data_IF_835179438351
#
_entry.id   IF_835179438351
#
_cell.length_a   1.000
_cell.length_b   1.000
_cell.length_c   1.000
_cell.angle_alpha   90.00
_cell.angle_beta   90.00
_cell.angle_gamma   90.00
#
_symmetry.space_group_name_H-M   'P 1'
#
loop_
_entity.id
_entity.type
_entity.pdbx_description
1 polymer ?
#
# COMPACT_ATOMS: atom_id res chain seq x y z
N UNK A 1 23.87 15.31 9.11
CA UNK A 1 23.13 15.88 8.80
C UNK A 1 22.13 15.70 10.04
N UNK A 2 21.38 15.17 10.82
CA UNK A 2 20.58 14.70 11.69
C UNK A 2 20.92 15.32 13.50
N UNK A 3 22.31 15.16 12.98
CA UNK A 3 23.00 14.79 15.07
C UNK A 3 22.36 14.07 15.67
N UNK A 4 21.89 12.53 15.20
CA UNK A 4 21.83 11.57 15.71
C UNK A 4 23.07 10.39 15.58
N UNK A 5 23.12 9.37 16.54
CA UNK A 5 24.05 8.36 16.33
C UNK A 5 24.20 8.08 15.28
N UNK A 6 25.50 6.90 14.62
CA UNK A 6 25.87 6.68 13.39
C UNK A 6 24.52 5.65 13.28
N UNK A 7 23.82 4.96 14.17
CA UNK A 7 23.51 3.69 13.75
C UNK A 7 22.05 4.45 13.94
N UNK A 8 21.53 4.84 14.13
CA UNK A 8 20.07 5.93 14.66
C UNK A 8 19.27 5.29 13.50
N UNK A 9 19.77 5.48 12.15
CA UNK A 9 18.99 5.57 10.98
C UNK A 9 18.88 3.74 10.60
N UNK A 10 19.77 3.21 10.75
CA UNK A 10 20.15 1.86 10.42
C UNK A 10 19.56 0.80 11.19
N UNK A 11 18.82 1.58 12.63
CA UNK A 11 18.28 0.78 13.14
C UNK A 11 16.69 0.73 13.07
N UNK A 12 16.13 2.47 12.61
CA UNK A 12 15.02 2.29 11.96
C UNK A 12 14.32 0.89 11.08
N UNK A 13 15.46 1.34 10.04
CA UNK A 13 15.69 0.65 8.76
C UNK A 13 15.54 -0.82 8.99
N UNK A 14 16.34 -1.26 10.57
CA UNK A 14 15.66 -2.90 10.68
C UNK A 14 14.65 -2.62 12.06
N UNK A 15 13.80 -2.26 11.43
CA UNK A 15 12.58 -2.74 12.51
C UNK A 15 12.26 -1.71 13.97
N UNK A 16 13.56 -1.49 14.24
CA UNK A 16 13.25 -0.24 15.74
C UNK A 16 12.38 0.58 15.75
N UNK A 17 11.73 0.90 16.71
CA UNK A 17 10.64 1.27 16.94
C UNK A 17 10.81 2.86 17.00
N UNK A 18 10.59 4.10 16.54
CA UNK A 18 11.21 5.42 16.25
C UNK A 18 10.49 5.86 17.15
N UNK A 19 11.06 7.00 18.36
CA UNK A 19 10.39 7.65 19.09
C UNK A 19 10.35 8.92 18.52
N UNK A 20 9.02 9.92 19.19
CA UNK A 20 7.91 10.69 18.24
C UNK A 20 8.93 11.56 18.43
N UNK A 21 9.83 12.25 18.85
CA UNK A 21 10.53 13.19 17.88
C UNK A 21 11.35 13.24 16.58
N UNK A 22 12.06 12.21 16.67
CA UNK A 22 12.64 11.42 15.68
C UNK A 22 12.08 11.01 14.28
N UNK A 23 10.39 10.78 14.72
CA UNK A 23 9.30 10.02 13.52
C UNK A 23 8.93 11.60 12.96
N UNK A 24 8.45 12.87 14.31
CA UNK A 24 7.89 13.90 13.69
C UNK A 24 8.69 14.50 12.59
N UNK A 25 10.43 14.28 13.42
CA UNK A 25 10.85 15.24 12.13
C UNK A 25 11.59 14.20 10.52
N UNK A 26 11.64 12.99 10.73
CA UNK A 26 11.60 12.56 9.69
C UNK A 26 10.32 12.84 9.02
N UNK A 27 9.15 13.12 9.40
CA UNK A 27 7.84 13.22 8.12
C UNK A 27 8.06 14.92 8.41
N UNK A 28 8.74 15.14 8.63
CA UNK A 28 8.76 16.87 8.56
C UNK A 28 9.82 17.28 7.09
N UNK A 29 10.96 16.28 7.16
CA UNK A 29 12.01 16.64 6.67
C UNK A 29 11.59 15.72 4.95
N UNK A 30 10.48 14.65 5.02
CA UNK A 30 10.62 14.24 4.01
C UNK A 30 9.56 15.17 2.93
N UNK A 31 9.34 16.14 2.67
CA UNK A 31 8.72 17.16 2.17
C UNK A 31 9.93 18.09 1.60
N UNK A 32 9.92 18.19 0.49
CA UNK A 32 11.30 18.90 -0.52
C UNK A 32 11.22 19.83 0.33
N UNK A 33 10.52 21.16 0.38
CA UNK A 33 10.06 22.12 0.77
C UNK A 33 10.80 22.38 2.47
N UNK A 34 10.35 21.19 2.82
CA UNK A 34 10.95 21.78 4.58
C UNK A 34 12.55 21.12 4.19
N UNK A 35 12.49 20.18 3.74
CA UNK A 35 14.03 19.71 3.79
C UNK A 35 15.27 20.89 2.85
N UNK A 36 14.64 21.53 2.09
CA UNK A 36 15.69 22.60 1.90
C UNK A 36 15.49 23.69 2.98
N UNK A 37 14.88 23.88 3.60
CA UNK A 37 14.35 25.01 4.63
C UNK A 37 15.20 24.50 5.96
N UNK A 38 15.81 23.15 6.46
CA UNK A 38 16.28 22.33 7.67
C UNK A 38 17.89 22.70 6.53
N UNK A 39 18.30 22.81 5.57
CA UNK A 39 19.54 22.45 4.67
C UNK A 39 19.54 23.85 4.77
N UNK A 40 19.15 24.71 4.88
CA UNK A 40 19.51 26.42 4.57
C UNK A 40 19.82 26.96 5.99
N UNK A 41 18.57 26.71 7.35
CA UNK A 41 18.47 27.15 8.05
C UNK A 41 19.00 26.41 9.90
N UNK A 42 19.93 25.80 9.47
CA UNK A 42 20.47 24.75 10.42
C UNK A 42 21.78 24.49 10.03
N UNK A 43 22.72 24.65 11.06
CA UNK A 43 24.22 24.24 10.77
C UNK A 43 24.23 22.67 10.89
N UNK A 44 24.77 22.03 10.00
CA UNK A 44 24.50 20.44 9.50
C UNK A 44 25.74 20.09 9.18
N UNK A 45 26.04 19.21 10.30
CA UNK A 45 27.43 18.43 10.08
C UNK A 45 27.70 17.72 8.50
N UNK A 46 27.29 18.52 7.15
CA UNK A 46 27.88 18.43 5.89
C UNK A 46 28.87 18.46 5.29
N UNK A 47 29.34 18.08 4.50
CA UNK A 47 30.62 18.85 3.74
C UNK A 47 29.55 19.55 2.57
N UNK A 48 30.46 20.70 1.89
CA UNK A 48 29.84 21.48 0.86
C UNK A 48 29.45 20.80 -0.31
N UNK A 49 30.08 20.12 -0.37
CA UNK A 49 30.05 18.59 -1.81
C UNK A 49 28.51 17.87 -1.62
N UNK A 50 28.20 17.29 -0.27
CA UNK A 50 27.06 16.59 0.24
C UNK A 50 25.64 17.56 0.38
N UNK A 51 26.02 18.51 0.66
CA UNK A 51 24.75 19.52 0.91
C UNK A 51 24.64 19.86 -0.50
N UNK A 52 25.63 20.63 -1.56
CA UNK A 52 25.21 20.80 -2.65
C UNK A 52 24.35 19.51 -3.34
N UNK A 53 24.98 18.13 -3.37
CA UNK A 53 24.42 17.16 -3.86
C UNK A 53 22.62 16.92 -3.48
N UNK A 54 22.30 17.08 -2.07
CA UNK A 54 21.33 17.20 -1.40
C UNK A 54 20.24 18.52 -1.97
N UNK A 55 20.81 19.47 -2.14
CA UNK A 55 20.13 20.82 -2.56
C UNK A 55 19.72 20.41 -3.92
N UNK A 56 20.49 19.80 -4.91
CA UNK A 56 20.13 19.60 -6.20
C UNK A 56 19.08 18.53 -6.43
N UNK A 57 19.05 17.46 -5.25
CA UNK A 57 17.86 16.34 -5.14
C UNK A 57 16.52 17.05 -4.94
N UNK A 58 16.92 17.87 -4.14
CA UNK A 58 15.30 18.62 -3.68
C UNK A 58 15.05 19.41 -4.54
N UNK A 59 15.63 20.19 -5.64
CA UNK A 59 15.18 21.15 -6.16
C UNK A 59 14.74 20.94 -7.25
N UNK A 60 14.98 19.16 -7.85
CA UNK A 60 14.50 18.56 -8.80
C UNK A 60 13.14 17.86 -8.17
N UNK A 61 13.08 17.44 -6.97
CA UNK A 61 11.87 17.21 -6.59
C UNK A 61 10.75 18.10 -6.40
N UNK A 62 11.25 19.02 -5.97
CA UNK A 62 10.32 20.23 -6.35
C UNK A 62 9.94 20.85 -7.42
N UNK A 63 10.95 20.48 -8.75
CA UNK A 63 10.18 21.33 -10.42
C UNK A 63 9.40 20.29 -10.58
N UNK A 64 9.65 18.78 -10.18
CA UNK A 64 9.05 17.52 -10.73
C UNK A 64 7.48 17.75 -10.82
N UNK A 65 6.76 17.88 -11.93
CA UNK A 65 4.79 18.24 -11.62
C UNK A 65 4.39 16.76 -11.34
N UNK A 66 4.97 15.79 -11.81
CA UNK A 66 4.37 14.46 -11.94
C UNK A 66 4.20 14.14 -9.74
N UNK A 67 5.25 14.48 -9.49
CA UNK A 67 6.13 13.68 -8.00
C UNK A 67 4.62 14.82 -6.96
N UNK A 68 4.92 16.14 -7.81
CA UNK A 68 3.89 17.31 -6.70
C UNK A 68 2.46 16.75 -6.76
N UNK A 69 2.11 15.91 -8.35
CA UNK A 69 0.75 16.26 -8.60
C UNK A 69 0.56 14.73 -7.86
N UNK A 70 1.38 13.34 -7.96
CA UNK A 70 1.17 12.11 -7.49
C UNK A 70 0.99 12.70 -5.70
N UNK A 71 1.77 12.64 -5.03
CA UNK A 71 1.80 13.37 -4.04
C UNK A 71 0.50 14.20 -3.16
N UNK A 72 0.05 15.01 -4.04
CA UNK A 72 -1.44 15.64 -3.57
C UNK A 72 -2.67 14.53 -4.08
N UNK A 73 -2.55 13.90 -4.62
CA UNK A 73 -3.32 12.89 -5.16
C UNK A 73 -3.66 11.94 -3.83
N UNK A 74 -2.34 10.88 -3.63
CA UNK A 74 -2.64 10.45 -2.39
C UNK A 74 -2.91 11.36 -0.94
N UNK A 75 -2.29 12.16 -0.52
CA UNK A 75 -2.74 13.36 0.60
C UNK A 75 -4.37 13.51 0.42
N UNK A 76 -4.87 13.77 -0.60
CA UNK A 76 -6.52 13.67 -0.82
C UNK A 76 -6.89 12.61 -0.63
N UNK A 77 -6.79 11.71 -0.59
CA UNK A 77 -7.67 10.12 -0.74
C UNK A 77 -6.73 9.23 0.40
N UNK A 78 -5.42 9.35 0.54
CA UNK A 78 -5.32 8.28 1.54
C UNK A 78 -4.61 8.81 3.11
N UNK A 79 -5.08 8.13 3.98
CA UNK A 79 -4.60 8.68 5.14
C UNK A 79 -3.06 8.26 5.05
N UNK A 80 -1.95 8.99 5.74
CA UNK A 80 -1.00 8.74 6.21
C UNK A 80 -0.37 8.40 7.33
N UNK A 81 -1.59 8.39 8.60
CA UNK A 81 -1.47 8.74 10.20
C UNK A 81 -2.39 6.89 10.33
N UNK A 82 -1.30 6.65 11.12
CA UNK A 82 -1.39 5.07 11.50
C UNK A 82 -2.97 4.89 12.25
N UNK A 83 -3.70 4.12 12.07
CA UNK A 83 -5.04 4.08 12.98
C UNK A 83 -5.47 2.56 12.85
N UNK A 84 -6.53 2.30 13.37
CA UNK A 84 -6.83 0.42 13.80
C UNK A 84 -7.73 0.40 11.74
N UNK A 85 -8.17 1.41 11.55
CA UNK A 85 -9.12 0.77 10.06
C UNK A 85 -7.77 1.02 9.11
N UNK A 86 -6.38 1.32 9.16
CA UNK A 86 -5.43 1.16 7.99
C UNK A 86 -4.39 -0.03 8.59
N UNK A 87 -4.88 -0.59 9.94
CA UNK A 87 -3.89 -1.78 10.00
C UNK A 87 -2.54 -1.01 10.88
N UNK A 88 -2.73 0.24 11.33
CA UNK A 88 -1.38 1.12 12.19
C UNK A 88 -0.31 1.53 11.18
N UNK A 89 -0.51 1.32 9.85
CA UNK A 89 -0.03 1.55 8.65
C UNK A 89 -0.46 2.65 8.09
N UNK A 90 0.26 4.34 7.41
CA UNK A 90 0.32 4.97 6.47
C UNK A 90 0.23 4.19 5.41
N UNK A 91 -0.61 4.87 4.34
CA UNK A 91 -0.83 4.24 2.84
C UNK A 91 0.39 4.15 1.81
N UNK A 92 0.76 2.90 1.50
CA UNK A 92 2.06 2.55 0.92
C UNK A 92 1.89 2.45 -0.52
N UNK A 93 1.99 2.85 -1.58
CA UNK A 93 1.39 2.94 -3.18
C UNK A 93 2.32 1.90 -3.57
N UNK A 94 3.85 1.65 -3.89
CA UNK A 94 4.77 0.68 -3.78
C UNK A 94 4.47 -0.09 -3.52
N UNK A 95 4.08 -0.57 -2.09
CA UNK A 95 3.52 -2.08 -1.68
C UNK A 95 2.59 -2.23 -2.17
N UNK A 96 1.36 -1.32 -2.71
CA UNK A 96 -0.20 -1.96 -2.80
C UNK A 96 0.24 -2.90 -4.56
N UNK A 97 1.35 -1.36 -5.73
CA UNK A 97 1.83 -1.61 -6.81
C UNK A 97 1.67 -3.54 -6.51
N UNK A 98 3.46 -3.24 -5.72
CA UNK A 98 3.95 -4.81 -6.02
C UNK A 98 2.97 -5.91 -5.59
N UNK A 99 2.07 -5.77 -4.46
CA UNK A 99 1.01 -6.66 -3.91
C UNK A 99 -0.14 -7.48 -5.58
N UNK A 100 -0.57 -6.11 -6.10
CA UNK A 100 -1.38 -6.20 -7.54
C UNK A 100 -0.30 -6.48 -8.33
N UNK A 101 0.70 -6.75 -8.50
CA UNK A 101 1.45 -7.30 -9.63
C UNK A 101 1.86 -8.60 -9.35
N UNK A 102 1.98 -9.00 -8.12
CA UNK A 102 2.21 -10.62 -7.75
C UNK A 102 0.91 -11.63 -8.00
N UNK A 103 -0.16 -10.93 -7.33
CA UNK A 103 -1.24 -11.53 -8.11
C UNK A 103 -1.82 -11.69 -9.44
N UNK A 104 -1.23 -10.32 -10.33
CA UNK A 104 -1.61 -10.38 -11.73
C UNK A 104 -0.43 -11.57 -12.28
N UNK A 105 0.91 -11.78 -11.75
CA UNK A 105 1.76 -12.57 -12.77
C UNK A 105 1.19 -13.74 -12.78
N UNK A 106 1.01 -14.16 -11.01
CA UNK A 106 0.62 -15.54 -10.46
C UNK A 106 -0.62 -16.12 -11.36
N UNK A 107 -1.83 -15.15 -11.55
CA UNK A 107 -3.00 -15.64 -11.95
C UNK A 107 -3.02 -15.82 -13.25
N UNK A 108 -3.61 -16.90 -14.38
CA UNK A 108 -3.91 -16.88 -15.78
C UNK A 108 -4.94 -15.86 -15.90
N UNK A 109 -6.04 -15.55 -14.88
CA UNK A 109 -7.46 -14.38 -15.32
C UNK A 109 -7.11 -14.06 -13.88
N UNK A 110 -6.74 -12.61 -13.79
CA UNK A 110 -6.93 -11.77 -12.68
C UNK A 110 -8.07 -10.88 -12.97
N UNK A 111 -9.38 -11.08 -11.84
CA UNK A 111 -10.69 -10.02 -12.26
C UNK A 111 -10.24 -8.94 -11.31
N UNK A 112 -10.44 -7.83 -11.57
CA UNK A 112 -10.71 -7.19 -10.54
C UNK A 112 -11.79 -6.98 -9.22
N UNK A 113 -12.85 -7.84 -9.52
CA UNK A 113 -13.50 -8.52 -8.07
C UNK A 113 -12.73 -9.27 -7.28
N UNK A 114 -11.65 -10.07 -7.80
CA UNK A 114 -11.21 -11.55 -6.71
C UNK A 114 -9.90 -10.54 -6.46
N UNK A 115 -9.43 -9.43 -7.13
CA UNK A 115 -8.21 -8.44 -6.50
C UNK A 115 -8.40 -7.91 -5.32
N UNK A 116 -9.52 -7.74 -5.53
CA UNK A 116 -9.66 -6.53 -4.17
C UNK A 116 -9.74 -7.97 -2.91
N UNK A 117 -10.32 -8.97 -2.92
CA UNK A 117 -10.37 -9.68 -1.81
C UNK A 117 -9.48 -10.70 -1.62
N UNK A 118 -8.28 -10.88 -2.22
CA UNK A 118 -6.64 -10.99 -2.57
C UNK A 118 -6.31 -9.95 -1.53
N UNK A 119 -6.12 -8.74 -1.69
CA UNK A 119 -5.71 -7.53 -1.00
C UNK A 119 -6.12 -7.79 0.22
N UNK A 120 -7.55 -7.67 0.33
CA UNK A 120 -8.04 -7.76 1.56
C UNK A 120 -8.03 -8.82 2.56
N UNK A 121 -7.50 -10.15 2.49
CA UNK A 121 -6.64 -11.14 3.24
C UNK A 121 -5.54 -10.99 3.09
N UNK A 122 -4.92 -10.31 2.47
CA UNK A 122 -3.12 -10.78 2.25
C UNK A 122 -3.16 -9.44 3.65
N UNK A 123 -3.87 -8.19 3.54
CA UNK A 123 -3.72 -7.22 4.64
C UNK A 123 -3.82 -7.54 6.40
N UNK A 124 -5.26 -8.24 5.77
CA UNK A 124 -5.40 -8.66 7.01
C UNK A 124 -4.97 -10.03 8.10
N UNK A 125 -4.52 -10.69 7.00
CA UNK A 125 -3.35 -12.64 7.68
C UNK A 125 -2.25 -11.50 8.35
N UNK A 126 -1.66 -10.60 7.21
CA UNK A 126 -0.39 -9.86 7.91
C UNK A 126 -0.48 -9.06 8.87
N UNK A 127 -1.72 -8.48 9.22
CA UNK A 127 -1.90 -7.59 10.45
C UNK A 127 -1.95 -8.42 11.38
N UNK A 128 -2.66 -10.15 11.34
CA UNK A 128 -2.80 -11.21 12.46
C UNK A 128 -1.15 -11.30 12.67
N UNK A 129 -0.63 -11.23 11.87
CA UNK A 129 0.39 -12.35 12.18
C UNK A 129 1.58 -10.95 12.96
N UNK A 130 1.45 -9.85 12.37
CA UNK A 130 2.70 -8.70 12.78
C UNK A 130 2.38 -7.83 13.46
N UNK A 131 0.60 -7.60 13.48
CA UNK A 131 0.13 -5.99 14.09
C UNK A 131 0.15 -4.52 13.25
N UNK A 132 0.70 -5.12 11.89
CA UNK A 132 1.03 -4.29 10.70
C UNK A 132 0.09 -4.63 9.55
N UNK A 133 -0.41 -3.43 8.82
CA UNK A 133 -0.95 -3.81 7.44
C UNK A 133 0.12 -3.74 6.60
N UNK A 134 0.04 -4.69 5.51
CA UNK A 134 1.47 -4.52 4.12
C UNK A 134 1.17 -2.74 3.48
N UNK A 135 0.13 -2.86 3.47
CA UNK A 135 -0.65 -1.67 2.16
C UNK A 135 -0.94 -0.49 2.89
N UNK A 136 -1.16 -0.74 4.23
CA UNK A 136 -2.09 0.15 4.91
C UNK A 136 -3.34 0.88 4.47
N UNK A 137 -3.95 0.37 3.62
CA UNK A 137 -5.29 0.24 2.99
C UNK A 137 -6.56 0.17 4.19
N UNK A 138 -7.15 0.77 3.42
CA UNK A 138 -8.77 0.77 4.56
C UNK A 138 -9.75 0.30 3.64
N UNK A 139 -10.22 -0.42 3.96
CA UNK A 139 -11.36 -1.71 3.28
C UNK A 139 -12.89 -1.70 3.70
N UNK A 140 -13.40 -1.10 2.87
CA UNK A 140 -15.07 -0.63 2.92
C UNK A 140 -15.75 -2.09 2.56
N UNK A 141 -17.00 -2.25 3.36
CA UNK A 141 -17.71 -2.99 3.12
C UNK A 141 -18.62 -2.70 2.08
N UNK A 142 -18.88 -3.38 0.85
CA UNK A 142 -19.66 -2.77 -0.24
C UNK A 142 -20.29 -4.30 -0.74
N UNK A 143 -21.27 -4.50 -1.62
CA UNK A 143 -21.94 -5.68 -1.82
C UNK A 143 -21.74 -7.00 -2.29
N UNK A 144 -20.73 -6.84 -2.86
CA UNK A 144 -19.55 -7.84 -3.36
C UNK A 144 -18.47 -7.93 -2.59
N UNK A 145 -18.31 -7.96 -1.52
CA UNK A 145 -17.53 -7.86 -0.08
C UNK A 145 -16.74 -6.64 0.07
N UNK A 146 -15.55 -7.31 1.09
CA UNK A 146 -14.46 -5.79 1.05
C UNK A 146 -13.78 -5.37 0.17
N UNK A 147 -13.56 -4.01 -0.50
CA UNK A 147 -13.25 -3.12 -1.27
C UNK A 147 -12.23 -2.12 -0.49
N UNK A 148 -11.26 -1.99 -1.10
CA UNK A 148 -9.85 -1.07 -0.84
C UNK A 148 -11.23 0.09 -1.07
N UNK A 149 -10.62 1.51 -0.62
CA UNK A 149 -11.45 2.49 -0.67
C UNK A 149 -10.34 3.11 -1.32
N UNK A 150 -11.44 4.13 -2.28
CA UNK A 150 -11.31 4.48 -3.43
C UNK A 150 -10.22 3.40 -4.89
N UNK A 151 -10.75 2.08 -4.83
CA UNK A 151 -9.70 1.80 -5.54
C UNK A 151 -9.56 1.73 -6.65
N UNK A 152 -11.03 2.57 -7.68
CA UNK A 152 -11.06 2.63 -9.03
C UNK A 152 -9.61 3.90 -9.29
N UNK A 153 -9.16 4.97 -8.57
CA UNK A 153 -8.64 5.56 -8.35
C UNK A 153 -6.66 5.14 -8.61
N UNK A 154 -6.62 4.68 -7.91
CA UNK A 154 -5.54 3.62 -7.29
C UNK A 154 -5.01 2.70 -8.85
N UNK A 155 -6.17 2.22 -9.46
CA UNK A 155 -6.22 1.60 -10.88
C UNK A 155 -5.95 2.79 -11.59
N UNK A 156 -6.47 3.74 -11.90
CA UNK A 156 -6.16 4.36 -12.76
C UNK A 156 -4.80 5.25 -12.92
N UNK A 157 -4.22 5.38 -11.81
CA UNK A 157 -3.28 5.61 -10.96
C UNK A 157 -2.36 4.82 -11.67
N UNK A 158 -2.80 3.57 -11.57
CA UNK A 158 -1.66 2.35 -11.85
C UNK A 158 -1.82 2.35 -13.32
N UNK A 159 -2.60 2.36 -14.20
CA UNK A 159 -2.86 2.37 -15.97
C UNK A 159 -1.79 3.82 -16.58
N UNK A 160 -2.28 4.88 -15.38
CA UNK A 160 -1.37 5.91 -15.87
C UNK A 160 0.09 5.93 -16.06
N UNK A 161 1.01 4.69 -14.94
CA UNK A 161 2.11 4.69 -14.47
C UNK A 161 2.67 3.33 -15.48
N UNK A 162 1.78 2.87 -15.85
CA UNK A 162 2.21 1.68 -17.10
C UNK A 162 2.31 0.13 -16.02
N UNK A 163 1.70 0.48 -15.08
CA UNK A 163 1.79 -0.48 -13.92
C UNK A 163 1.21 -1.59 -14.23
N UNK A 164 0.00 -1.26 -14.45
CA UNK A 164 -1.33 -2.34 -14.29
C UNK A 164 -2.65 -2.06 -15.06
N UNK A 165 -3.47 -2.32 -15.77
CA UNK A 165 -4.20 -1.37 -16.65
C UNK A 165 -5.72 -2.81 -16.42
N UNK A 166 -6.69 -2.24 -16.63
CA UNK A 166 -8.07 -2.85 -16.80
C UNK A 166 -8.54 -3.13 -18.06
N UNK A 167 -8.49 -4.45 -18.63
CA UNK A 167 -9.02 -5.23 -19.89
C UNK A 167 -10.41 -5.37 -19.50
N UNK A 168 -11.47 -4.71 -20.40
CA UNK A 168 -12.81 -4.79 -20.55
C UNK A 168 -12.80 -6.62 -21.31
N UNK A 169 -13.33 -7.57 -20.64
CA UNK A 169 -13.76 -8.61 -21.45
C UNK A 169 -15.15 -9.45 -21.84
N UNK A 170 -16.02 -9.78 -22.61
CA UNK A 170 -16.73 -9.61 -23.04
C UNK A 170 -16.95 -11.80 -22.76
N UNK A 171 -17.63 -12.16 -22.26
CA UNK A 171 -17.43 -13.52 -21.97
C UNK A 171 -19.22 -14.28 -22.01
N UNK A 172 -19.44 -14.86 -22.84
CA UNK A 172 -21.55 -15.59 -22.37
C UNK A 172 -22.21 -14.24 -22.27
N UNK A 173 -21.85 -12.79 -22.74
CA UNK A 173 -22.74 -11.59 -22.71
C UNK A 173 -22.20 -11.05 -21.57
N UNK A 174 -21.59 -11.77 -20.34
CA UNK A 174 -21.08 -10.69 -19.19
C UNK A 174 -19.82 -10.16 -19.75
N UNK A 175 -19.65 -9.18 -19.13
CA UNK A 175 -18.49 -8.22 -19.07
C UNK A 175 -17.92 -8.33 -17.76
N UNK A 176 -16.37 -8.55 -17.94
CA UNK A 176 -15.37 -9.05 -17.14
C UNK A 176 -14.13 -8.17 -16.93
N UNK A 177 -13.90 -7.49 -15.67
CA UNK A 177 -12.49 -6.63 -15.85
C UNK A 177 -11.87 -7.43 -15.02
N UNK A 178 -10.67 -7.87 -16.18
CA UNK A 178 -9.50 -8.24 -15.70
C UNK A 178 -8.14 -7.15 -15.79
N UNK A 179 -7.62 -7.68 -14.69
CA UNK A 179 -6.24 -6.91 -14.22
C UNK A 179 -5.02 -7.46 -14.96
N UNK A 180 -4.62 -6.59 -16.06
CA UNK A 180 -3.45 -6.93 -16.91
C UNK A 180 -2.23 -6.19 -16.54
N UNK A 181 -1.35 -7.01 -16.13
CA UNK A 181 -0.13 -6.27 -15.53
C UNK A 181 0.75 -5.97 -16.77
N UNK A 182 1.40 -4.62 -16.79
CA UNK A 182 2.17 -3.93 -17.63
C UNK A 182 4.20 -4.16 -17.05
N UNK A 183 3.91 -4.10 -16.60
CA UNK A 183 5.55 -4.61 -15.78
C UNK A 183 5.54 -5.55 -14.92
N UNK A 184 7.42 -5.78 -14.95
CA UNK A 184 7.27 -7.09 -13.96
C UNK A 184 7.58 -6.02 -12.25
N UNK A 185 7.40 -7.51 -11.40
CA UNK A 185 7.04 -6.64 -9.86
C UNK A 185 8.67 -6.39 -9.76
N UNK A 186 9.01 -5.07 -8.96
CA UNK A 186 9.75 -5.02 -8.25
C UNK A 186 10.52 -5.80 -7.21
N UNK A 187 11.59 -5.88 -7.51
CA UNK A 187 12.69 -6.26 -6.47
C UNK A 187 12.39 -5.60 -5.21
N UNK A 188 12.81 -6.46 -4.13
CA UNK A 188 13.08 -5.58 -2.92
C UNK A 188 12.00 -4.51 -2.11
N UNK A 189 10.89 -4.56 -2.61
CA UNK A 189 9.74 -3.92 -2.13
C UNK A 189 8.83 -4.65 -0.91
N UNK A 190 8.78 -5.74 -1.14
CA UNK A 190 8.21 -6.78 -0.11
C UNK A 190 9.14 -7.41 0.31
N UNK A 191 9.07 -7.66 1.81
CA UNK A 191 9.80 -8.31 2.24
C UNK A 191 9.77 -10.08 2.58
N UNK A 192 10.23 -11.24 2.86
CA UNK A 192 10.18 -12.40 2.61
C UNK A 192 9.08 -12.93 3.01
N UNK A 193 8.28 -12.21 4.38
CA UNK A 193 7.41 -12.20 5.41
C UNK A 193 5.86 -11.86 4.48
N UNK A 194 6.30 -10.64 4.23
CA UNK A 194 4.83 -10.19 3.01
C UNK A 194 4.75 -11.39 2.14
N UNK A 195 6.20 -11.89 0.96
CA UNK A 195 5.79 -12.47 0.33
C UNK A 195 5.21 -13.68 0.26
N UNK A 196 5.63 -14.52 1.76
CA UNK A 196 4.55 -16.06 2.37
C UNK A 196 3.36 -15.85 2.30
N UNK A 197 3.02 -14.48 2.78
CA UNK A 197 1.82 -14.02 2.97
C UNK A 197 0.84 -14.02 1.87
N UNK A 198 1.33 -13.76 0.81
CA UNK A 198 0.74 -13.13 -0.55
C UNK A 198 0.30 -14.62 -1.28
N UNK A 199 1.58 -15.57 -1.02
CA UNK A 199 1.79 -16.76 -1.94
C UNK A 199 0.88 -17.80 -1.07
N UNK A 200 0.67 -17.57 0.47
CA UNK A 200 -0.36 -18.45 1.13
C UNK A 200 -1.88 -17.75 0.55
N UNK A 201 -2.06 -16.74 0.38
CA UNK A 201 -3.56 -15.93 0.30
C UNK A 201 -3.97 -16.54 -1.51
N UNK A 202 -3.21 -16.62 -2.30
CA UNK A 202 -2.95 -17.09 -4.13
C UNK A 202 -3.12 -18.64 -3.57
N UNK A 203 -2.45 -19.37 -2.99
CA UNK A 203 -2.90 -20.70 -3.08
C UNK A 203 -3.95 -21.23 -2.20
N UNK A 204 -4.27 -20.53 -1.60
CA UNK A 204 -5.72 -20.64 -0.79
C UNK A 204 -7.07 -20.47 -1.76
N UNK A 205 -6.61 -19.17 -2.76
CA UNK A 205 -7.74 -18.72 -3.58
C UNK A 205 -7.70 -18.65 -5.00
N UNK A 206 -6.62 -19.54 -5.29
CA UNK A 206 -6.20 -19.55 -6.77
C UNK A 206 -7.65 -20.48 -7.83
N UNK A 207 -8.14 -21.38 -7.19
CA UNK A 207 -9.37 -22.48 -7.78
C UNK A 207 -11.01 -21.65 -7.91
N UNK A 208 -10.55 -20.39 -6.86
CA UNK A 208 -11.72 -19.35 -6.59
C UNK A 208 -12.63 -18.53 -7.69
N UNK A 209 -13.19 -18.65 -8.58
CA UNK A 209 -13.96 -17.36 -8.69
C UNK A 209 -14.34 -16.16 -8.41
N UNK A 210 -14.95 -15.21 -9.30
CA UNK A 210 -15.03 -13.98 -8.32
C UNK A 210 -16.55 -13.93 -6.95
N UNK A 211 -17.21 -15.02 -7.88
CA UNK A 211 -18.63 -15.21 -7.26
C UNK A 211 -17.80 -15.97 -5.81
N UNK A 212 -17.15 -17.03 -6.13
CA UNK A 212 -17.03 -17.95 -5.16
C UNK A 212 -15.86 -16.77 -3.56
N UNK A 213 -15.25 -16.21 -3.99
CA UNK A 213 -14.33 -15.42 -3.27
C UNK A 213 -15.16 -14.43 -2.48
N UNK A 214 -16.29 -13.78 -3.38
CA UNK A 214 -17.17 -12.61 -2.70
C UNK A 214 -17.91 -13.33 -1.51
N UNK A 215 -18.83 -14.43 -2.16
CA UNK A 215 -19.41 -15.08 -1.32
C UNK A 215 -18.36 -15.70 0.12
N UNK A 216 -17.46 -15.96 0.07
CA UNK A 216 -16.72 -16.41 0.80
C UNK A 216 -16.50 -15.60 2.03
N UNK A 217 -15.83 -14.29 1.21
CA UNK A 217 -15.40 -13.24 2.19
C UNK A 217 -16.78 -12.62 2.87
N UNK A 218 -18.55 -13.04 2.44
CA UNK A 218 -19.70 -12.64 2.89
C UNK A 218 -19.46 -13.38 4.44
N UNK A 219 -19.15 -14.28 4.56
CA UNK A 219 -18.43 -15.11 5.92
C UNK A 219 -17.91 -14.53 7.03
N UNK A 220 -17.27 -13.78 6.72
CA UNK A 220 -16.27 -13.09 7.90
C UNK A 220 -17.03 -12.44 8.73
N UNK A 221 -16.52 -12.40 9.86
CA UNK A 221 -17.30 -11.35 10.76
C UNK A 221 -17.32 -10.19 10.88
N UNK A 222 -16.02 -9.40 10.23
CA UNK A 222 -15.89 -8.34 9.99
C UNK A 222 -17.04 -7.58 8.72
N UNK A 223 -16.88 -8.59 8.29
CA UNK A 223 -18.65 -8.14 7.08
C UNK A 223 -19.86 -8.07 7.72
N UNK A 224 -19.92 -9.00 8.41
CA UNK A 224 -21.21 -9.40 9.04
C UNK A 224 -21.50 -8.23 10.06
N UNK A 225 -20.90 -8.06 10.83
CA UNK A 225 -20.59 -7.27 11.78
C UNK A 225 -20.80 -5.70 11.39
N UNK A 226 -20.19 -5.02 9.93
CA UNK A 226 -20.50 -4.07 9.54
C UNK A 226 -21.34 -3.80 8.50
N UNK A 227 -21.78 -2.51 8.11
CA UNK A 227 -23.03 -2.14 7.04
C UNK A 227 -22.17 -1.70 6.05
N UNK A 228 -23.52 -1.88 5.09
CA UNK A 228 -22.85 -1.28 3.73
C UNK A 228 -22.24 0.02 3.87
N UNK A 229 -21.40 0.46 3.14
CA UNK A 229 -20.08 2.27 3.09
C UNK A 229 -19.65 1.69 4.65
N UNK A 230 -19.19 0.92 5.53
CA UNK A 230 -18.84 1.09 6.60
C UNK A 230 -17.59 0.76 6.33
N UNK A 231 -16.39 1.18 6.87
CA UNK A 231 -14.71 0.73 7.14
C UNK A 231 -14.35 -0.68 7.71
N UNK A 232 -14.50 -1.23 7.42
CA UNK A 232 -14.18 -2.85 8.31
C UNK A 232 -12.81 -2.85 9.05
N UNK A 233 -12.98 -2.62 10.36
CA UNK A 233 -11.70 -2.46 11.41
C UNK A 233 -10.69 -3.76 10.87
N UNK A 234 -9.40 -4.03 11.13
CA UNK A 234 -8.48 -4.43 11.05
C UNK A 234 -8.17 -5.13 12.56
N UNK A 235 -9.03 -5.29 13.38
CA UNK A 235 -9.37 -5.89 14.43
C UNK A 235 -9.90 -6.58 14.43
N UNK A 236 -10.71 -6.97 13.20
CA UNK A 236 -11.73 -8.29 13.10
C UNK A 236 -10.83 -9.27 12.06
N UNK A 237 -9.32 -9.02 11.67
CA UNK A 237 -8.69 -10.03 11.21
C UNK A 237 -8.20 -11.02 12.10
N UNK A 238 -8.18 -11.38 13.49
CA UNK A 238 -8.28 -12.46 14.71
C UNK A 238 -9.40 -13.41 14.42
N UNK A 239 -10.24 -12.64 13.59
CA UNK A 239 -11.15 -13.37 13.39
C UNK A 239 -11.53 -14.55 12.06
N UNK A 240 -10.37 -13.94 11.14
CA UNK A 240 -10.41 -14.51 9.72
C UNK A 240 -9.52 -16.01 10.24
N UNK A 241 -10.20 -16.96 9.23
CA UNK A 241 -9.35 -18.60 9.45
C UNK A 241 -9.15 -18.70 8.07
N UNK A 242 -7.95 -18.91 7.18
CA UNK A 242 -7.48 -19.84 5.97
C UNK A 242 -7.72 -20.93 5.80
N UNK A 243 -8.78 -21.63 6.31
CA UNK A 243 -9.32 -23.27 6.42
C UNK A 243 -8.91 -24.01 5.22
#
# INVERSE_FOLDING_TARGET
MLNWGDKTICRYENGSVQDKAHNSLLLFLREPENMRTYLTENEIALDERQKAKLMDTVEKLEQDTDYRVGRRFFEMFFSRIPCEENGFKGFDYEKLCAMVLFFAHESSELLKTKLMKLLNYSDMIFYKENGISMSGLKYAHLPYGPVPEHFDKLLGKMEAAHIAHIEVIYDNGYEKHQVIPECDMPKDILSQEELDVLQRIFVKFKDFGSVDISNYSHNEKGYNDTKQGEIISYSYAKDIQLN
#
